data_IF_521502608585
#
_entry.id   IF_521502608585
#
_cell.length_a   1.000
_cell.length_b   1.000
_cell.length_c   1.000
_cell.angle_alpha   90.00
_cell.angle_beta   90.00
_cell.angle_gamma   90.00
#
_symmetry.space_group_name_H-M   'P 1'
#
loop_
_entity.id
_entity.type
_entity.pdbx_description
1 polymer ?
#
# COMPACT_ATOMS: atom_id res chain seq x y z
N UNK A 1 -29.04 20.99 42.31
CA UNK A 1 -30.43 21.68 41.77
C UNK A 1 -29.80 21.67 40.20
N UNK A 2 -31.13 20.33 39.86
CA UNK A 2 -30.83 19.38 38.81
C UNK A 2 -31.47 20.04 37.36
N UNK A 3 -30.47 19.92 36.39
CA UNK A 3 -30.62 20.35 35.13
C UNK A 3 -32.18 19.97 34.68
N UNK A 4 -33.00 19.20 35.48
CA UNK A 4 -34.53 18.87 34.78
C UNK A 4 -35.69 19.63 36.17
N UNK A 5 -35.29 20.68 36.43
CA UNK A 5 -36.33 21.40 37.12
C UNK A 5 -36.78 22.37 36.15
N UNK A 6 -37.95 22.23 35.47
CA UNK A 6 -38.76 23.46 35.22
C UNK A 6 -38.24 23.01 33.16
N UNK A 7 -38.16 22.45 32.50
CA UNK A 7 -38.00 21.07 31.42
C UNK A 7 -39.63 20.62 31.08
N UNK A 8 -39.99 21.37 30.17
CA UNK A 8 -41.01 20.57 29.63
C UNK A 8 -41.14 19.29 28.96
N UNK A 9 -41.50 18.26 29.13
CA UNK A 9 -41.79 17.20 28.36
C UNK A 9 -41.77 17.16 26.83
N UNK A 10 -41.51 18.17 26.29
CA UNK A 10 -41.31 18.08 24.58
C UNK A 10 -40.17 18.84 24.57
N UNK A 11 -39.75 19.65 25.75
CA UNK A 11 -38.26 19.71 25.35
C UNK A 11 -36.96 19.02 25.40
N UNK A 12 -37.48 18.05 26.27
CA UNK A 12 -36.96 17.11 26.69
C UNK A 12 -36.67 15.75 25.77
N UNK A 13 -37.42 15.70 25.30
CA UNK A 13 -37.66 14.72 23.66
C UNK A 13 -36.88 15.61 22.92
N UNK A 14 -36.84 16.77 22.47
CA UNK A 14 -35.70 17.40 21.75
C UNK A 14 -34.60 17.29 21.89
N UNK A 15 -33.80 16.88 23.15
CA UNK A 15 -32.63 17.07 23.56
C UNK A 15 -32.33 15.36 23.54
N UNK A 16 -33.10 14.66 23.98
CA UNK A 16 -32.96 13.19 23.50
C UNK A 16 -32.55 12.91 22.17
N UNK A 17 -33.33 13.91 21.81
CA UNK A 17 -33.15 13.57 19.67
C UNK A 17 -32.00 14.01 19.11
N UNK A 18 -31.71 15.11 19.65
CA UNK A 18 -30.42 15.55 19.61
C UNK A 18 -29.34 15.09 20.30
N UNK A 19 -29.21 14.62 21.40
CA UNK A 19 -28.47 13.93 21.22
C UNK A 19 -27.74 12.41 20.94
N UNK A 20 -28.93 11.57 20.78
CA UNK A 20 -28.93 10.41 19.75
C UNK A 20 -28.46 11.34 18.27
N UNK A 21 -28.86 11.91 17.76
CA UNK A 21 -28.45 12.42 16.67
C UNK A 21 -27.03 12.76 16.43
N UNK A 22 -26.34 13.38 17.21
CA UNK A 22 -24.91 13.63 17.53
C UNK A 22 -24.09 12.59 17.97
N UNK A 23 -24.82 11.67 19.09
CA UNK A 23 -24.16 10.02 18.57
C UNK A 23 -24.18 9.27 17.43
N UNK A 24 -25.09 9.15 16.58
CA UNK A 24 -25.06 8.65 15.30
C UNK A 24 -23.66 9.45 14.42
N UNK A 25 -23.82 10.86 14.58
CA UNK A 25 -22.90 11.31 13.42
C UNK A 25 -21.67 11.33 13.98
N UNK A 26 -21.10 11.02 15.21
CA UNK A 26 -19.46 10.89 16.16
C UNK A 26 -19.73 9.02 15.79
N UNK A 27 -20.33 8.67 15.74
CA UNK A 27 -20.24 7.33 15.67
C UNK A 27 -19.38 6.97 14.20
N UNK A 28 -20.50 7.25 13.22
CA UNK A 28 -20.23 7.37 11.88
C UNK A 28 -18.74 8.15 11.42
N UNK A 29 -18.48 8.98 12.10
CA UNK A 29 -17.01 9.47 11.91
C UNK A 29 -16.25 8.75 12.66
N UNK A 30 -16.27 8.32 13.70
CA UNK A 30 -15.08 7.36 14.17
C UNK A 30 -15.30 6.15 13.16
N UNK A 31 -16.21 5.75 12.49
CA UNK A 31 -15.56 4.38 11.85
C UNK A 31 -15.19 4.59 10.50
N UNK A 32 -15.43 6.31 9.61
CA UNK A 32 -15.05 6.39 8.91
C UNK A 32 -13.01 6.43 9.42
N UNK A 33 -13.00 7.25 10.13
CA UNK A 33 -11.54 7.48 10.66
C UNK A 33 -10.66 6.22 10.92
N UNK A 34 -11.65 5.20 11.08
CA UNK A 34 -10.54 3.57 11.36
C UNK A 34 -11.00 2.97 10.25
N UNK A 35 -11.69 2.86 9.22
CA UNK A 35 -11.65 2.37 7.81
C UNK A 35 -10.92 2.62 6.80
N UNK A 36 -10.81 4.11 6.99
CA UNK A 36 -9.80 4.90 5.68
C UNK A 36 -8.28 4.20 5.96
N UNK A 37 -8.06 3.53 4.49
CA UNK A 37 -6.47 3.36 4.34
C UNK A 37 -5.49 4.41 4.63
N UNK A 38 -4.36 4.91 5.20
CA UNK A 38 -3.87 5.22 5.31
C UNK A 38 -2.89 5.01 4.64
N UNK A 39 -2.21 6.29 3.95
CA UNK A 39 -1.07 6.51 2.94
C UNK A 39 0.04 7.12 3.53
N UNK A 40 0.90 6.92 3.97
CA UNK A 40 3.06 7.23 4.23
C UNK A 40 3.74 7.15 3.21
N UNK A 41 4.74 8.21 3.27
CA UNK A 41 5.46 8.09 2.06
C UNK A 41 6.62 8.10 2.76
N UNK A 42 7.22 6.73 1.57
CA UNK A 42 8.34 6.03 1.66
C UNK A 42 9.94 6.59 1.67
N UNK A 43 9.76 7.68 0.62
CA UNK A 43 10.94 8.57 -0.37
C UNK A 43 11.49 8.72 0.52
N UNK A 44 11.74 9.18 1.79
CA UNK A 44 13.13 9.48 2.80
C UNK A 44 13.82 8.10 3.82
N UNK A 45 12.68 6.67 3.40
CA UNK A 45 13.13 5.31 4.21
C UNK A 45 14.13 4.87 3.09
N UNK A 46 15.39 4.14 3.71
CA UNK A 46 15.72 2.76 3.08
C UNK A 46 15.39 1.77 3.06
N UNK A 47 15.01 1.14 1.73
CA UNK A 47 16.21 1.11 0.84
C UNK A 47 15.25 1.94 -0.31
N UNK A 48 13.98 2.18 -0.45
CA UNK A 48 13.13 3.01 -1.16
C UNK A 48 13.84 4.36 -1.83
N UNK A 49 14.48 5.12 -0.98
CA UNK A 49 14.95 6.44 -1.08
C UNK A 49 16.17 6.17 -2.14
N UNK A 50 16.95 4.80 -2.16
CA UNK A 50 18.04 4.69 -3.19
C UNK A 50 17.44 4.43 -4.66
N UNK A 51 16.09 4.21 -4.30
CA UNK A 51 15.76 3.51 -5.94
C UNK A 51 14.92 4.20 -6.58
N UNK A 52 14.96 5.64 -5.94
CA UNK A 52 13.67 6.77 -6.32
C UNK A 52 14.55 7.54 -7.30
N UNK A 53 14.22 8.37 -8.01
CA UNK A 53 14.52 9.48 -8.62
C UNK A 53 15.70 8.98 -9.62
N UNK A 54 15.87 7.95 -10.36
CA UNK A 54 17.10 7.48 -10.94
C UNK A 54 16.71 6.50 -11.91
N UNK A 55 17.74 5.98 -12.53
CA UNK A 55 17.32 4.80 -13.61
C UNK A 55 17.97 3.67 -13.02
N UNK A 56 16.98 2.78 -12.96
CA UNK A 56 16.96 1.48 -12.58
C UNK A 56 17.34 0.54 -13.98
N UNK A 57 18.20 -0.54 -13.72
CA UNK A 57 17.88 -1.46 -15.35
C UNK A 57 17.64 -2.95 -14.71
N UNK A 58 17.01 -3.60 -14.79
CA UNK A 58 16.54 -4.89 -14.59
C UNK A 58 17.41 -5.78 -15.21
N UNK A 59 17.76 -7.07 -13.88
CA UNK A 59 19.09 -8.03 -14.70
C UNK A 59 18.45 -8.95 -14.70
N UNK A 60 17.23 -9.25 -14.76
CA UNK A 60 16.30 -10.70 -15.31
C UNK A 60 14.80 -9.88 -15.63
N UNK A 61 14.47 -11.10 -16.00
CA UNK A 61 12.91 -10.77 -16.85
C UNK A 61 11.64 -10.54 -16.08
N UNK A 62 10.79 -9.68 -16.03
CA UNK A 62 10.00 -8.71 -15.38
C UNK A 62 8.72 -9.13 -15.95
N UNK A 63 7.46 -8.88 -15.87
CA UNK A 63 6.18 -9.67 -16.18
C UNK A 63 5.42 -8.37 -16.38
N UNK A 64 4.09 -7.93 -16.66
CA UNK A 64 3.53 -6.68 -16.89
C UNK A 64 1.86 -7.12 -16.58
N UNK A 65 1.44 -6.31 -15.62
CA UNK A 65 0.05 -6.97 -15.61
C UNK A 65 -0.44 -6.18 -15.72
N UNK A 66 -1.56 -6.06 -16.34
CA UNK A 66 -2.96 -5.03 -16.25
C UNK A 66 -4.11 -4.87 -15.46
N UNK A 67 -3.63 -3.87 -14.42
CA UNK A 67 -5.14 -3.99 -13.45
C UNK A 67 -6.48 -3.79 -13.54
N UNK A 68 -7.29 -4.24 -13.52
CA UNK A 68 -8.56 -3.76 -13.64
C UNK A 68 -8.55 -2.85 -12.51
N UNK A 69 -8.59 -3.21 -11.35
CA UNK A 69 -8.75 -2.15 -10.26
C UNK A 69 -7.09 -1.59 -9.68
N UNK A 70 -6.17 -0.30 -10.30
CA UNK A 70 -5.36 -0.02 -9.97
C UNK A 70 -5.15 1.62 -8.83
N UNK A 71 -4.59 1.11 -8.13
CA UNK A 71 -4.39 1.40 -6.83
C UNK A 71 -4.20 3.21 -6.88
N UNK A 72 -3.96 3.16 -8.19
CA UNK A 72 -3.99 4.73 -9.18
C UNK A 72 -4.11 4.62 -10.29
N UNK A 73 -4.99 5.62 -10.52
CA UNK A 73 -5.58 5.93 -12.09
C UNK A 73 -4.71 5.82 -13.62
N UNK A 74 -3.35 6.42 -12.80
CA UNK A 74 -2.38 7.09 -13.74
C UNK A 74 -1.28 5.90 -13.49
N UNK A 75 -1.54 4.89 -13.11
CA UNK A 75 -0.42 3.47 -13.20
C UNK A 75 -1.15 2.14 -13.25
N UNK A 76 -1.50 1.57 -14.77
CA UNK A 76 -2.60 0.82 -14.35
C UNK A 76 -1.99 -0.70 -15.02
N UNK A 77 -0.55 -0.70 -14.78
CA UNK A 77 0.06 -1.88 -15.19
C UNK A 77 0.45 -1.75 -13.41
N UNK A 78 0.51 -3.38 -12.85
CA UNK A 78 1.64 -4.12 -12.35
C UNK A 78 2.86 -4.41 -12.67
N UNK A 79 3.61 -4.41 -12.39
CA UNK A 79 5.12 -4.99 -12.74
C UNK A 79 5.60 -6.18 -11.54
N UNK A 80 6.14 -7.28 -11.77
CA UNK A 80 6.87 -8.38 -11.26
C UNK A 80 7.50 -9.26 -11.53
N UNK A 81 8.45 -10.17 -10.84
CA UNK A 81 9.30 -10.69 -11.62
C UNK A 81 8.93 -11.70 -10.42
N UNK A 82 9.75 -13.72 -11.28
CA UNK A 82 9.53 -14.39 -10.02
C UNK A 82 9.77 -14.41 -8.48
N UNK A 83 11.03 -13.51 -8.48
CA UNK A 83 11.48 -13.87 -6.94
C UNK A 83 10.64 -12.76 -5.86
N UNK A 84 9.67 -12.30 -6.58
CA UNK A 84 8.66 -11.52 -5.52
C UNK A 84 7.39 -12.26 -5.41
N UNK A 85 7.47 -12.15 -3.73
CA UNK A 85 6.18 -12.68 -3.30
C UNK A 85 5.03 -12.62 -4.54
N UNK A 86 5.13 -11.00 -4.21
CA UNK A 86 3.68 -10.30 -5.43
C UNK A 86 3.48 -10.91 -6.83
N UNK A 87 4.08 -11.59 -7.42
CA UNK A 87 4.31 -11.79 -8.25
C UNK A 87 3.56 -13.52 -7.96
N UNK A 88 3.57 -14.57 -7.59
CA UNK A 88 2.47 -15.30 -6.86
C UNK A 88 0.79 -15.14 -6.89
N UNK A 89 0.90 -13.81 -6.36
CA UNK A 89 -0.69 -12.90 -5.62
C UNK A 89 -1.09 -12.51 -7.16
N UNK A 90 -0.24 -11.78 -8.39
CA UNK A 90 -0.65 -11.67 -9.65
C UNK A 90 -0.82 -12.62 -10.67
N UNK A 91 -0.06 -13.92 -10.62
CA UNK A 91 -0.35 -15.16 -11.18
C UNK A 91 -1.50 -15.54 -10.49
N UNK A 92 -1.76 -15.85 -9.77
CA UNK A 92 -2.93 -16.42 -9.02
C UNK A 92 -4.47 -15.90 -9.56
N UNK A 93 -4.19 -14.40 -9.56
CA UNK A 93 -5.53 -13.58 -10.11
C UNK A 93 -5.77 -13.95 -11.38
N UNK A 94 -4.64 -13.68 -12.19
CA UNK A 94 -4.85 -14.14 -13.73
C UNK A 94 -5.20 -15.23 -14.16
N UNK A 95 -5.53 -16.51 -13.11
CA UNK A 95 -6.12 -17.62 -13.97
C UNK A 95 -7.68 -17.85 -12.56
N UNK A 96 -7.92 -16.78 -11.93
CA UNK A 96 -9.53 -17.00 -11.24
C UNK A 96 -10.40 -16.63 -12.82
N UNK A 97 -11.10 -17.15 -12.25
CA UNK A 97 -12.89 -17.06 -12.71
C UNK A 97 -13.08 -16.02 -13.27
N UNK A 98 -13.20 -14.95 -12.64
CA UNK A 98 -13.13 -13.80 -13.02
C UNK A 98 -11.70 -12.94 -12.55
N UNK A 99 -10.79 -12.61 -13.81
CA UNK A 99 -9.37 -12.53 -13.13
C UNK A 99 -9.38 -10.78 -13.24
N UNK A 100 -8.82 -10.54 -11.91
CA UNK A 100 -8.59 -9.12 -11.57
C UNK A 100 -7.30 -8.61 -12.51
N UNK A 101 -6.53 -9.60 -12.77
CA UNK A 101 -5.21 -8.83 -13.51
C UNK A 101 -5.32 -9.61 -14.88
N UNK A 102 -4.25 -9.25 -15.76
CA UNK A 102 -4.14 -9.89 -16.80
C UNK A 102 -2.39 -9.63 -17.65
N UNK A 103 -1.77 -10.91 -17.27
CA UNK A 103 -0.85 -10.48 -17.92
C UNK A 103 -0.65 -10.32 -19.23
N UNK A 104 -0.18 -9.03 -19.56
CA UNK A 104 0.22 -8.09 -20.39
C UNK A 104 1.29 -8.61 -21.93
N UNK A 105 2.47 -8.30 -20.62
CA UNK A 105 3.80 -8.59 -21.50
C UNK A 105 5.09 -9.11 -20.45
N UNK A 106 5.66 -9.66 -21.21
CA UNK A 106 6.97 -10.40 -20.49
C UNK A 106 8.14 -9.49 -20.80
N UNK A 107 9.09 -8.66 -20.29
CA UNK A 107 10.12 -7.95 -20.86
C UNK A 107 11.55 -8.80 -20.53
N UNK A 108 12.40 -9.11 -21.11
CA UNK A 108 13.71 -9.63 -20.77
C UNK A 108 14.02 -8.82 -20.19
N UNK A 109 15.25 -9.26 -19.58
CA UNK A 109 16.65 -8.30 -18.48
C UNK A 109 16.88 -7.26 -19.62
N UNK A 110 17.48 -6.12 -19.34
CA UNK A 110 17.65 -5.15 -19.91
C UNK A 110 16.90 -3.29 -19.99
N UNK A 111 15.84 -3.93 -19.33
CA UNK A 111 14.89 -2.52 -19.32
C UNK A 111 15.11 -1.68 -18.23
N UNK A 112 14.69 -0.46 -18.35
CA UNK A 112 15.08 0.99 -17.69
C UNK A 112 13.72 1.13 -17.25
N UNK A 113 13.82 1.03 -15.72
CA UNK A 113 12.71 1.46 -14.50
C UNK A 113 13.34 3.06 -14.22
N UNK A 114 12.11 3.87 -14.10
CA UNK A 114 12.03 4.84 -13.05
C UNK A 114 10.86 4.96 -12.26
N UNK A 115 11.44 5.43 -10.93
CA UNK A 115 10.53 5.25 -9.99
C UNK A 115 10.51 7.08 -9.24
N UNK A 116 9.28 7.20 -9.01
CA UNK A 116 8.92 9.06 -9.07
C UNK A 116 8.31 9.16 -7.56
N UNK A 117 7.68 8.11 -7.03
CA UNK A 117 7.37 8.12 -5.58
C UNK A 117 6.83 6.76 -5.25
N UNK A 118 7.77 6.41 -4.09
CA UNK A 118 6.96 5.88 -3.06
C UNK A 118 6.14 5.75 -1.84
N UNK A 119 5.25 4.96 -2.03
CA UNK A 119 3.93 5.12 -1.18
C UNK A 119 3.67 3.53 -0.06
N UNK A 120 3.69 3.97 1.29
CA UNK A 120 3.27 2.66 2.08
C UNK A 120 0.99 2.81 2.15
N UNK A 121 0.75 1.88 1.94
CA UNK A 121 -0.68 1.49 2.32
C UNK A 121 -1.13 1.08 3.17
N UNK A 122 -1.79 1.34 4.52
CA UNK A 122 -1.85 0.63 5.56
C UNK A 122 -3.67 0.51 5.75
N UNK A 123 -4.07 -0.79 5.33
CA UNK A 123 -5.94 -1.00 5.29
C UNK A 123 -6.01 -0.61 6.83
N UNK A 124 -6.85 0.10 6.87
CA UNK A 124 -7.29 0.62 8.24
C UNK A 124 -8.10 -0.16 9.14
N UNK A 125 -8.53 -1.52 8.74
CA UNK A 125 -9.29 -2.74 9.52
C UNK A 125 -7.89 -3.85 9.75
N UNK A 126 -7.13 -4.24 8.59
CA UNK A 126 -6.59 -5.35 9.22
C UNK A 126 -5.26 -4.47 9.63
N UNK A 127 -4.81 -3.52 8.87
CA UNK A 127 -3.44 -3.00 9.72
C UNK A 127 -2.54 -3.70 8.60
N UNK A 128 -2.71 -4.08 7.49
CA UNK A 128 -1.70 -5.19 6.25
C UNK A 128 -1.24 -3.52 5.78
N UNK A 129 -0.03 -3.37 5.24
CA UNK A 129 0.66 -2.64 4.95
C UNK A 129 1.45 -3.32 3.72
N UNK A 130 0.94 -2.78 2.51
CA UNK A 130 1.48 -2.36 1.32
C UNK A 130 2.27 -1.49 0.70
N UNK A 131 3.76 -1.99 0.70
CA UNK A 131 4.56 -0.88 -0.12
C UNK A 131 4.75 -0.72 -1.18
N UNK A 132 4.61 0.54 -1.90
CA UNK A 132 4.42 0.24 -3.20
C UNK A 132 5.44 1.35 -3.51
N UNK A 133 6.15 0.84 -5.03
CA UNK A 133 6.48 2.61 -5.87
C UNK A 133 5.79 2.45 -6.79
N UNK A 134 5.68 3.77 -7.69
CA UNK A 134 5.29 4.04 -8.62
C UNK A 134 5.97 4.94 -10.28
N UNK A 135 6.01 4.45 -11.06
CA UNK A 135 7.16 4.98 -11.83
C UNK A 135 6.80 4.91 -13.52
N UNK A 136 7.93 4.11 -14.37
CA UNK A 136 7.53 3.51 -15.63
C UNK A 136 8.61 2.71 -15.68
N UNK A 137 8.01 1.56 -16.56
CA UNK A 137 9.45 0.59 -17.09
C UNK A 137 9.15 0.96 -18.10
N UNK A 138 10.45 1.22 -19.35
CA UNK A 138 10.54 1.34 -20.86
C UNK A 138 11.26 -0.05 -21.45
N UNK A 139 10.93 -0.37 -22.23
CA UNK A 139 11.80 -1.38 -23.17
C UNK A 139 11.50 -1.29 -24.65
N UNK A 140 12.13 -0.87 -25.45
CA UNK A 140 12.48 -0.74 -27.26
C UNK A 140 11.76 0.38 -26.79
N UNK A 141 10.77 0.75 -27.43
CA UNK A 141 9.67 1.95 -28.14
C UNK A 141 8.72 1.69 -27.07
N UNK A 142 8.42 0.38 -26.29
CA UNK A 142 7.37 0.97 -25.23
C UNK A 142 7.51 1.53 -23.73
N UNK A 143 6.52 1.97 -23.64
CA UNK A 143 6.40 2.93 -22.05
C UNK A 143 5.09 2.36 -20.93
N UNK A 144 5.48 1.65 -20.08
CA UNK A 144 4.54 1.35 -19.24
C UNK A 144 4.50 2.31 -17.76
N UNK A 145 3.28 2.92 -17.46
CA UNK A 145 3.13 3.34 -16.38
C UNK A 145 2.66 1.86 -15.47
N UNK A 146 4.07 2.21 -14.25
CA UNK A 146 3.96 0.85 -13.29
C UNK A 146 3.71 1.27 -11.74
N UNK A 147 2.82 0.30 -11.07
CA UNK A 147 3.07 0.06 -9.75
C UNK A 147 3.61 -1.28 -9.62
N UNK A 148 4.47 -1.06 -8.26
CA UNK A 148 5.48 -2.34 -7.54
C UNK A 148 5.41 -2.33 -6.48
N UNK A 149 5.18 -3.28 -6.12
CA UNK A 149 4.96 -3.88 -4.80
C UNK A 149 6.38 -4.24 -3.98
N UNK A 150 6.58 -4.01 -2.80
CA UNK A 150 8.13 -4.28 -2.97
C UNK A 150 8.42 -4.30 -1.35
N UNK A 151 8.79 -5.41 -0.66
CA UNK A 151 8.67 -5.10 0.56
C UNK A 151 7.49 -6.16 1.14
N UNK A 152 8.00 -7.14 2.60
CA UNK A 152 6.78 -7.52 2.71
C UNK A 152 7.30 -6.91 4.49
N UNK A 153 5.67 -6.83 4.93
CA UNK A 153 5.78 -6.05 6.63
C UNK A 153 5.94 -7.32 7.59
N UNK A 154 6.39 -7.13 8.33
CA UNK A 154 7.05 -7.98 9.28
C UNK A 154 7.01 -7.71 10.47
N UNK A 155 6.32 -8.33 11.91
CA UNK A 155 6.92 -7.91 13.13
C UNK A 155 7.84 -8.95 13.43
N UNK A 156 9.23 -8.70 13.66
CA UNK A 156 10.10 -9.53 13.95
C UNK A 156 10.23 -9.00 15.21
N UNK A 157 11.14 -10.05 16.34
CA UNK A 157 11.44 -9.90 17.64
C UNK A 157 12.32 -8.97 17.80
N UNK A 158 12.80 -7.67 17.98
CA UNK A 158 14.15 -7.32 18.24
C UNK A 158 13.95 -7.47 20.04
N UNK A 159 15.06 -7.93 20.28
CA UNK A 159 15.70 -8.59 21.68
C UNK A 159 14.96 -7.52 22.45
N UNK A 160 14.49 -6.64 22.36
CA UNK A 160 14.19 -5.49 23.48
C UNK A 160 13.10 -5.17 23.06
N UNK A 161 12.14 -5.37 21.77
CA UNK A 161 10.74 -5.21 21.63
C UNK A 161 10.16 -5.73 20.54
N UNK A 162 8.93 -5.74 20.13
CA UNK A 162 8.04 -5.89 19.07
C UNK A 162 8.52 -4.73 17.89
N UNK A 163 9.27 -4.87 17.18
CA UNK A 163 9.30 -3.18 16.41
C UNK A 163 8.85 -4.02 14.93
N UNK A 164 7.31 -3.17 14.16
CA UNK A 164 7.33 -3.19 13.13
C UNK A 164 8.22 -3.07 11.84
N UNK A 165 8.68 -3.41 10.54
CA UNK A 165 9.64 -3.28 10.11
C UNK A 165 8.93 -4.11 8.66
N UNK A 166 9.78 -4.28 6.98
CA UNK A 166 10.17 -4.60 6.07
C UNK A 166 11.50 -5.75 5.90
N UNK A 167 11.20 -6.88 5.30
CA UNK A 167 11.71 -7.32 4.68
C UNK A 167 11.98 -7.40 3.21
N UNK A 168 13.03 -7.09 2.43
CA UNK A 168 13.04 -7.29 1.26
C UNK A 168 12.99 -8.38 -0.16
N UNK A 169 12.21 -8.43 -0.67
CA UNK A 169 12.17 -9.74 -1.87
C UNK A 169 13.18 -8.89 -2.72
N UNK A 170 13.98 -10.24 -3.57
CA UNK A 170 15.24 -10.01 -4.48
C UNK A 170 14.62 -8.89 -5.45
N UNK A 171 14.79 -7.60 -5.58
CA UNK A 171 14.22 -6.72 -6.65
C UNK A 171 14.71 -7.15 -7.81
N UNK A 172 14.29 -6.65 -9.16
CA UNK A 172 14.35 -6.99 -10.23
C UNK A 172 16.03 -6.33 -10.49
N UNK A 173 16.48 -5.26 -10.32
CA UNK A 173 17.92 -4.82 -10.50
C UNK A 173 18.60 -4.47 -9.24
N UNK A 174 18.31 -5.64 -8.45
CA UNK A 174 19.78 -5.91 -7.12
C UNK A 174 20.05 -7.34 -7.71
N UNK A 175 20.78 -7.85 -7.64
CA UNK A 175 22.24 -9.27 -7.97
C UNK A 175 22.44 -10.19 -6.92
N UNK A 176 21.81 -9.24 -5.35
CA UNK A 176 21.54 -10.41 -4.19
C UNK A 176 20.14 -9.91 -3.21
N UNK A 177 19.92 -11.22 -2.64
CA UNK A 177 18.59 -10.54 -1.57
C UNK A 177 19.80 -9.46 -0.54
N UNK A 178 18.83 -8.66 -0.27
CA UNK A 178 18.83 -7.76 1.31
C UNK A 178 18.42 -8.94 2.46
N UNK A 179 19.07 -8.84 3.19
CA UNK A 179 18.60 -9.59 4.62
C UNK A 179 18.14 -8.54 6.00
N UNK A 180 18.56 -6.95 5.01
CA UNK A 180 18.25 -6.31 6.16
C UNK A 180 16.78 -6.34 6.65
N UNK A 181 16.65 -5.91 7.81
CA UNK A 181 14.83 -5.82 8.03
C UNK A 181 14.89 -3.75 8.46
N UNK A 182 14.08 -3.40 7.65
CA UNK A 182 13.62 -1.82 7.21
C UNK A 182 12.75 -1.87 8.32
N UNK A 183 13.06 -1.02 9.64
CA UNK A 183 12.09 -0.54 10.67
C UNK A 183 11.12 0.94 10.58
N UNK A 184 10.24 0.97 10.61
CA UNK A 184 9.38 2.25 10.40
C UNK A 184 9.88 2.89 11.86
N UNK A 185 9.84 4.46 11.44
CA UNK A 185 9.92 5.37 12.34
C UNK A 185 8.76 4.87 13.85
N UNK A 186 9.28 5.11 14.60
CA UNK A 186 8.47 5.04 16.10
C UNK A 186 7.79 6.29 16.13
N UNK A 187 6.07 5.21 16.06
CA UNK A 187 4.58 6.58 16.22
C UNK A 187 3.93 6.42 14.97
N UNK A 188 4.24 5.72 13.56
CA UNK A 188 4.27 5.71 12.51
C UNK A 188 2.58 4.98 12.17
N UNK A 189 1.81 4.94 13.57
CA UNK A 189 0.42 3.74 13.65
C UNK A 189 -0.30 4.37 13.97
#
# INVERSE_FOLDING_TARGET
>A
MGILDGMTPKKLIIWILLAIGIGIVLFILMLYLTLKTKTTSLERITPYKESLKRELVTLRPVHIFELMEPTKSNYTYAMSDTNQYYFQVLESETGADIPLTKLKDSIPAGATIYFEKAVNYTNGVSGSSTPRFFGTISYKEKKYPIEFVWGRYTYKSHPENLRPGFTMDLAPWNNRVDTTIYYLPRGSF
#
